data_IF_221888263223
#
_entry.id   IF_221888263223
#
_cell.length_a   1.000
_cell.length_b   1.000
_cell.length_c   1.000
_cell.angle_alpha   90.00
_cell.angle_beta   90.00
_cell.angle_gamma   90.00
#
_symmetry.space_group_name_H-M   'P 1'
#
loop_
_entity.id
_entity.type
_entity.pdbx_description
1 polymer ?
#
# COMPACT_ATOMS: atom_id res chain seq x y z
N UNK A 1 -1.94 11.96 -37.69
CA UNK A 1 -2.60 10.68 -37.02
C UNK A 1 -1.71 10.20 -35.33
N UNK A 2 -2.50 9.68 -35.04
CA UNK A 2 -1.98 8.64 -33.71
C UNK A 2 -0.82 7.96 -33.70
N UNK A 3 0.36 8.02 -34.16
CA UNK A 3 0.74 7.15 -34.20
C UNK A 3 1.20 5.58 -33.22
N UNK A 4 0.80 6.07 -32.23
CA UNK A 4 1.22 5.02 -30.85
C UNK A 4 -0.52 5.28 -30.00
N UNK A 5 -1.32 5.47 -30.90
CA UNK A 5 -2.96 5.01 -30.28
C UNK A 5 -3.68 6.13 -29.19
N UNK A 6 -2.67 7.14 -28.97
CA UNK A 6 -3.06 8.28 -27.71
C UNK A 6 -3.10 9.98 -28.98
N UNK A 7 -4.02 10.55 -27.64
CA UNK A 7 -3.83 12.32 -28.20
C UNK A 7 -2.21 13.21 -28.33
N UNK A 8 -2.17 13.99 -29.44
CA UNK A 8 -0.60 14.25 -29.52
C UNK A 8 -0.44 15.21 -28.23
N UNK A 9 1.15 14.86 -27.60
CA UNK A 9 1.06 15.98 -26.29
C UNK A 9 1.37 17.02 -26.84
N UNK A 10 0.80 18.38 -26.17
CA UNK A 10 0.70 19.34 -26.46
C UNK A 10 2.07 20.23 -25.55
N UNK A 11 3.11 19.38 -25.38
CA UNK A 11 4.54 19.54 -24.59
C UNK A 11 5.50 19.09 -24.80
N UNK A 12 6.66 18.87 -24.35
CA UNK A 12 7.35 18.03 -24.87
C UNK A 12 7.58 17.00 -23.65
N UNK A 13 7.39 15.57 -23.95
CA UNK A 13 6.59 14.96 -22.55
C UNK A 13 8.02 13.10 -23.00
N UNK A 14 8.01 12.94 -21.68
CA UNK A 14 8.77 11.77 -21.91
C UNK A 14 8.57 10.47 -22.32
N UNK A 15 8.82 9.69 -23.28
CA UNK A 15 8.44 8.01 -23.61
C UNK A 15 7.79 7.51 -22.49
N UNK A 16 8.26 7.42 -21.50
CA UNK A 16 7.48 6.63 -20.25
C UNK A 16 6.52 7.11 -19.64
N UNK A 17 6.22 8.33 -19.69
CA UNK A 17 5.07 8.69 -18.95
C UNK A 17 3.48 8.69 -20.37
N UNK A 18 3.99 8.41 -21.61
CA UNK A 18 3.44 8.29 -22.56
C UNK A 18 2.72 6.99 -22.85
N UNK A 19 3.85 5.42 -22.48
CA UNK A 19 3.33 4.59 -22.16
C UNK A 19 2.23 4.27 -21.41
N UNK A 20 2.17 4.92 -20.39
CA UNK A 20 1.37 5.22 -19.02
C UNK A 20 -0.43 5.14 -19.60
N UNK A 21 -0.01 6.12 -20.80
CA UNK A 21 -1.39 6.29 -20.53
C UNK A 21 -2.24 4.96 -21.73
N UNK A 22 -3.98 4.85 -21.31
CA UNK A 22 -4.27 3.95 -22.34
C UNK A 22 -4.45 3.80 -23.44
N UNK A 23 -3.86 2.60 -24.14
CA UNK A 23 -3.73 2.74 -25.53
C UNK A 23 -2.51 2.98 -26.45
N UNK A 24 -1.42 3.30 -25.68
CA UNK A 24 0.07 3.10 -25.84
C UNK A 24 0.66 2.28 -25.92
N UNK A 25 1.03 1.98 -27.15
CA UNK A 25 2.01 0.77 -27.35
C UNK A 25 3.28 1.12 -27.29
N UNK A 26 4.24 0.66 -26.38
CA UNK A 26 5.42 0.98 -26.32
C UNK A 26 6.65 1.10 -27.55
N UNK A 27 6.40 -0.30 -28.42
CA UNK A 27 7.01 -0.73 -29.68
C UNK A 27 6.52 0.76 -31.01
N UNK A 28 5.20 1.01 -31.27
CA UNK A 28 4.94 2.21 -31.99
C UNK A 28 5.72 3.39 -31.37
N UNK A 29 5.59 3.40 -30.51
CA UNK A 29 6.02 4.53 -29.45
C UNK A 29 7.10 4.75 -30.15
N UNK A 30 8.36 3.77 -29.52
CA UNK A 30 9.78 3.72 -30.31
C UNK A 30 10.11 3.94 -31.39
N UNK A 31 9.35 2.61 -32.24
CA UNK A 31 9.65 3.46 -33.63
C UNK A 31 8.81 4.98 -34.18
N UNK A 32 8.05 5.48 -33.56
CA UNK A 32 7.53 6.87 -33.91
C UNK A 32 8.99 8.14 -33.19
N UNK A 33 9.32 7.38 -32.55
CA UNK A 33 10.38 8.54 -31.67
C UNK A 33 11.33 8.44 -32.02
N UNK A 34 11.83 7.55 -32.98
CA UNK A 34 13.25 7.22 -33.91
C UNK A 34 14.27 6.58 -32.97
N UNK A 35 14.10 5.73 -32.27
CA UNK A 35 14.59 5.32 -31.46
C UNK A 35 16.06 4.82 -31.83
N UNK A 36 17.09 4.49 -31.26
CA UNK A 36 18.37 4.15 -31.53
C UNK A 36 18.79 2.53 -31.78
N UNK A 37 17.77 1.64 -31.79
CA UNK A 37 17.42 0.23 -31.51
C UNK A 37 16.20 -0.04 -32.25
N UNK A 38 15.85 -1.18 -33.14
CA UNK A 38 15.07 -1.82 -34.28
C UNK A 38 13.52 -2.48 -32.87
N UNK A 39 12.47 -1.81 -32.90
CA UNK A 39 11.23 -2.09 -32.05
C UNK A 39 10.87 -3.84 -32.18
N UNK A 40 11.33 -4.07 -33.33
CA UNK A 40 11.07 -5.60 -33.77
C UNK A 40 11.76 -6.58 -32.74
N UNK A 41 12.82 -6.15 -33.09
CA UNK A 41 14.13 -7.15 -32.44
C UNK A 41 14.05 -7.30 -30.94
N UNK A 42 13.49 -5.74 -30.33
CA UNK A 42 13.30 -5.79 -28.87
C UNK A 42 12.04 -5.94 -28.30
N UNK A 43 11.01 -6.56 -29.32
CA UNK A 43 9.70 -6.42 -29.30
C UNK A 43 9.00 -7.30 -27.37
N UNK A 44 10.27 -7.83 -26.83
CA UNK A 44 10.01 -8.56 -25.71
C UNK A 44 10.40 -7.37 -24.96
N UNK A 45 11.18 -6.40 -24.94
CA UNK A 45 11.99 -5.83 -23.93
C UNK A 45 11.01 -4.76 -24.06
N UNK A 46 10.43 -4.43 -24.91
CA UNK A 46 9.18 -3.56 -24.93
C UNK A 46 7.92 -3.69 -24.15
N UNK A 47 7.26 -4.59 -24.16
CA UNK A 47 6.53 -5.53 -23.89
C UNK A 47 6.22 -5.40 -22.46
N UNK A 48 7.61 -5.64 -21.65
CA UNK A 48 8.05 -6.08 -20.27
C UNK A 48 7.82 -4.66 -19.64
N UNK A 49 8.63 -3.50 -20.45
CA UNK A 49 9.21 -2.12 -20.18
C UNK A 49 7.45 -1.56 -19.97
N UNK A 50 6.84 -2.22 -21.14
CA UNK A 50 4.90 -1.62 -21.18
C UNK A 50 4.28 -2.29 -19.87
N UNK A 51 4.47 -3.01 -19.33
CA UNK A 51 3.94 -3.70 -18.45
C UNK A 51 4.48 -2.75 -17.06
N UNK A 52 5.67 -2.75 -16.80
CA UNK A 52 6.36 -2.34 -15.84
C UNK A 52 5.95 -0.80 -15.34
N UNK A 53 6.06 0.02 -16.71
CA UNK A 53 5.67 1.20 -16.60
C UNK A 53 4.09 1.61 -15.75
N UNK A 54 3.39 0.57 -16.69
CA UNK A 54 1.84 0.61 -16.69
C UNK A 54 1.74 0.08 -15.00
N UNK A 55 1.95 -0.64 -14.83
CA UNK A 55 1.71 -1.35 -13.24
C UNK A 55 2.76 -0.71 -11.80
N UNK A 56 3.69 -0.13 -12.21
CA UNK A 56 4.63 0.48 -10.89
C UNK A 56 4.49 0.75 -9.76
N UNK A 57 2.92 1.80 -10.00
CA UNK A 57 2.19 2.66 -9.16
C UNK A 57 1.12 1.62 -8.66
N UNK A 58 0.59 0.25 -9.05
CA UNK A 58 -0.17 -0.49 -8.45
C UNK A 58 0.75 -1.42 -7.56
N UNK A 59 1.85 -1.83 -8.12
CA UNK A 59 2.65 -3.22 -7.41
C UNK A 59 3.40 -2.09 -5.87
N UNK A 60 3.21 -0.71 -6.34
CA UNK A 60 4.25 -0.01 -5.23
C UNK A 60 3.05 0.13 -3.89
N UNK A 61 1.78 0.00 -4.41
CA UNK A 61 0.69 0.44 -3.20
C UNK A 61 0.64 -1.15 -2.93
N UNK A 62 0.38 -2.08 -3.73
CA UNK A 62 0.29 -3.47 -3.05
C UNK A 62 1.23 -3.64 -2.10
N UNK A 63 2.87 -3.31 -2.25
CA UNK A 63 3.84 -3.51 -1.60
C UNK A 63 3.42 -2.64 -0.09
N UNK A 64 3.15 -1.66 -0.41
CA UNK A 64 3.23 -0.74 0.78
C UNK A 64 2.14 -1.25 1.78
N UNK A 65 1.14 -1.81 1.46
CA UNK A 65 -0.21 -2.84 1.80
C UNK A 65 0.14 -4.28 2.44
N UNK A 66 1.01 -4.96 2.29
CA UNK A 66 1.40 -6.03 2.75
C UNK A 66 2.58 -5.52 3.45
N UNK A 67 3.24 -4.47 3.71
CA UNK A 67 4.39 -3.96 4.84
C UNK A 67 3.63 -3.75 5.93
N UNK A 68 2.10 -2.62 6.02
CA UNK A 68 1.76 -2.09 6.80
C UNK A 68 0.93 -3.86 7.40
N UNK A 69 0.58 -4.65 6.16
CA UNK A 69 0.06 -5.75 7.38
C UNK A 69 0.97 -6.48 8.14
N UNK A 70 1.94 -6.21 7.67
CA UNK A 70 3.17 -7.26 8.44
C UNK A 70 3.49 -6.26 10.00
N UNK A 71 3.48 -5.01 9.38
CA UNK A 71 3.71 -3.93 10.79
C UNK A 71 2.61 -4.68 11.63
N UNK A 72 1.00 -4.15 11.17
CA UNK A 72 0.36 -4.85 12.31
C UNK A 72 0.46 -6.21 13.21
N UNK A 73 0.64 -7.65 12.12
CA UNK A 73 0.90 -8.76 12.93
C UNK A 73 2.05 -8.89 13.53
N UNK A 74 3.22 -7.71 13.20
CA UNK A 74 4.42 -8.00 14.29
C UNK A 74 4.15 -7.32 15.88
N UNK A 75 3.25 -6.21 15.31
CA UNK A 75 2.85 -5.60 16.73
C UNK A 75 2.05 -6.27 17.86
N UNK A 76 2.81 -7.53 19.10
CA UNK A 76 2.00 -7.87 20.17
C UNK A 76 1.48 -7.12 21.07
N UNK A 77 0.16 -7.92 21.12
CA UNK A 77 -0.89 -7.16 22.37
C UNK A 77 -0.56 -7.92 23.55
N UNK A 78 -0.45 -7.36 24.72
CA UNK A 78 -0.20 -8.26 25.96
C UNK A 78 -1.57 -9.28 26.67
N UNK A 79 -2.16 -10.53 26.27
CA UNK A 79 -3.07 -10.73 26.77
C UNK A 79 -3.77 -10.37 28.47
N UNK A 80 -3.12 -9.78 28.83
CA UNK A 80 -3.55 -8.92 30.27
C UNK A 80 -4.28 -7.48 29.79
N UNK A 81 -3.86 -6.90 29.15
CA UNK A 81 -3.87 -5.13 28.39
C UNK A 81 -5.55 -5.19 29.13
N UNK A 82 -5.51 -3.54 30.15
CA UNK A 82 -7.39 -3.70 30.34
C UNK A 82 -8.13 -2.86 29.16
N UNK A 83 -8.35 -3.48 28.40
CA UNK A 83 -9.72 -2.89 27.19
C UNK A 83 -10.23 -1.59 27.62
N UNK A 84 -10.78 -2.43 28.99
CA UNK A 84 -12.51 -1.95 29.81
C UNK A 84 -11.27 -0.37 29.79
N UNK A 85 -10.61 0.07 30.32
CA UNK A 85 -10.13 1.16 30.28
C UNK A 85 -9.67 2.26 29.66
N UNK A 86 -9.69 0.99 28.27
CA UNK A 86 -9.01 2.57 26.77
C UNK A 86 -10.17 3.48 26.42
N UNK A 87 -10.90 4.36 27.44
CA UNK A 87 -11.66 5.29 26.66
C UNK A 87 -11.49 5.94 25.40
N UNK A 88 -10.28 5.72 24.56
CA UNK A 88 -10.31 6.13 23.28
C UNK A 88 -10.75 5.46 22.18
N UNK A 89 -11.31 3.96 22.37
CA UNK A 89 -11.82 3.05 21.52
C UNK A 89 -13.39 3.49 21.78
N UNK A 90 -13.85 2.88 20.88
CA UNK A 90 -15.92 3.02 21.14
C UNK A 90 -15.47 1.82 21.80
N UNK A 91 -16.61 1.61 22.47
CA UNK A 91 -17.54 1.16 23.86
C UNK A 91 -17.54 -0.32 22.78
N UNK A 92 -18.16 -0.93 21.71
CA UNK A 92 -18.23 -1.93 20.84
C UNK A 92 -16.69 -2.63 20.84
N UNK A 93 -15.62 -1.79 20.12
CA UNK A 93 -14.21 -1.87 19.89
C UNK A 93 -13.81 -3.02 21.84
N UNK A 94 -14.10 -2.01 22.72
CA UNK A 94 -13.37 -2.18 23.87
C UNK A 94 -14.26 -3.97 24.25
N UNK A 95 -15.39 -4.06 24.43
CA UNK A 95 -16.21 -4.96 24.42
C UNK A 95 -15.64 -6.13 23.58
N UNK A 96 -15.47 -6.00 22.20
CA UNK A 96 -14.88 -6.79 21.42
C UNK A 96 -13.64 -7.58 21.69
N UNK A 97 -12.77 -6.53 21.97
CA UNK A 97 -11.27 -7.20 22.49
C UNK A 97 -11.14 -7.54 23.15
N UNK A 98 -11.79 -6.97 24.66
CA UNK A 98 -11.97 -7.47 26.05
C UNK A 98 -12.44 -9.60 25.75
N UNK A 99 -13.41 -9.58 24.84
CA UNK A 99 -13.59 -10.97 25.15
C UNK A 99 -12.38 -11.80 24.28
N UNK A 100 -12.17 -11.39 22.96
CA UNK A 100 -11.51 -12.20 21.79
C UNK A 100 -10.15 -11.83 22.36
N UNK A 101 -9.40 -11.00 23.11
CA UNK A 101 -8.02 -10.84 23.23
C UNK A 101 -7.40 -11.55 22.48
N UNK A 102 -7.12 -10.47 21.39
CA UNK A 102 -6.08 -10.57 20.36
C UNK A 102 -4.95 -10.72 20.86
N UNK A 103 -3.52 -11.60 20.28
CA UNK A 103 -2.20 -11.66 20.43
C UNK A 103 -1.39 -10.51 19.63
N UNK A 104 -2.23 -10.32 18.20
CA UNK A 104 -1.61 -9.20 17.57
C UNK A 104 -2.62 -7.98 17.12
N UNK A 105 -1.84 -6.78 16.95
CA UNK A 105 -2.74 -5.64 15.86
C UNK A 105 -3.50 -6.37 15.35
N UNK A 106 -3.04 -6.84 14.30
CA UNK A 106 -3.44 -7.73 13.02
C UNK A 106 -4.72 -8.15 12.91
N UNK A 107 -4.44 -9.32 14.18
CA UNK A 107 -5.70 -9.93 14.41
C UNK A 107 -6.69 -9.16 15.26
N UNK A 108 -6.38 -8.18 15.41
CA UNK A 108 -7.18 -7.53 16.03
C UNK A 108 -8.00 -6.79 15.23
N UNK A 109 -7.59 -6.12 14.11
CA UNK A 109 -8.45 -5.32 12.83
C UNK A 109 -8.79 -6.32 11.95
N UNK A 110 -9.31 -7.72 11.99
CA UNK A 110 -10.11 -8.57 11.24
C UNK A 110 -11.42 -9.15 12.35
N UNK A 111 -11.44 -8.20 13.56
CA UNK A 111 -12.36 -8.45 14.68
C UNK A 111 -13.94 -7.72 13.95
N UNK A 112 -14.89 -8.38 13.58
CA UNK A 112 -15.96 -7.09 12.94
C UNK A 112 -16.19 -6.55 14.02
N UNK A 113 -16.47 -5.25 13.83
CA UNK A 113 -16.81 -3.79 14.35
C UNK A 113 -15.70 -3.16 15.36
N UNK A 114 -14.28 -3.55 15.05
CA UNK A 114 -13.04 -2.80 15.55
C UNK A 114 -12.73 -1.80 14.00
N UNK A 115 -12.50 -0.46 14.18
CA UNK A 115 -12.36 0.27 13.12
C UNK A 115 -11.32 0.39 12.73
N UNK A 116 -10.58 0.73 11.46
CA UNK A 116 -9.10 1.71 11.34
C UNK A 116 -8.98 2.54 12.76
N UNK A 117 -10.37 3.61 13.32
CA UNK A 117 -9.75 4.70 14.08
C UNK A 117 -9.60 3.82 15.34
N UNK A 118 -10.46 2.65 15.88
CA UNK A 118 -9.76 1.82 17.01
C UNK A 118 -8.66 1.16 17.16
N UNK A 119 -7.91 0.74 15.72
CA UNK A 119 -6.51 0.36 15.89
C UNK A 119 -5.62 1.56 16.64
N UNK A 120 -5.72 2.60 15.65
CA UNK A 120 -4.75 3.29 15.80
C UNK A 120 -4.81 4.00 17.69
N UNK A 121 -5.73 4.20 17.71
CA UNK A 121 -6.19 4.26 19.65
C UNK A 121 -5.51 3.56 20.57
N UNK A 122 -6.15 2.26 19.59
CA UNK A 122 -5.30 0.79 20.53
C UNK A 122 -3.91 0.86 20.24
N UNK A 123 -2.77 1.13 19.12
CA UNK A 123 -1.79 1.64 19.43
C UNK A 123 -1.28 2.32 20.36
N UNK A 124 -1.62 3.63 20.53
CA UNK A 124 -1.68 4.93 21.28
C UNK A 124 -1.67 4.44 22.71
N UNK A 125 -3.05 3.74 23.52
CA UNK A 125 -2.81 3.40 24.52
C UNK A 125 -2.11 1.96 25.17
N UNK A 126 -1.50 1.13 24.07
CA UNK A 126 -0.48 0.44 24.59
C UNK A 126 0.76 0.91 24.42
N UNK A 127 1.18 1.47 23.47
CA UNK A 127 2.61 2.71 24.07
C UNK A 127 2.36 3.50 25.19
N UNK A 128 1.39 4.15 25.76
CA UNK A 128 1.24 5.00 26.98
C UNK A 128 1.45 4.11 27.81
N UNK A 129 0.62 2.67 28.22
CA UNK A 129 0.79 1.55 28.78
C UNK A 129 2.83 1.41 29.27
N UNK A 130 3.01 0.64 27.95
CA UNK A 130 4.67 0.66 28.19
C UNK A 130 5.27 1.07 28.78
N UNK A 131 5.14 2.91 28.36
CA UNK A 131 6.25 3.98 28.94
C UNK A 131 5.70 3.85 29.99
N UNK A 132 4.44 3.87 30.88
CA UNK A 132 4.40 3.65 32.24
C UNK A 132 5.04 2.93 33.19
N UNK A 133 5.24 1.36 32.26
CA UNK A 133 5.54 0.32 33.02
C UNK A 133 7.45 -0.01 33.26
N UNK A 134 8.24 0.71 32.37
CA UNK A 134 9.64 0.83 32.47
C UNK A 134 9.90 2.01 33.39
N UNK A 135 10.39 1.77 34.80
CA UNK A 135 11.04 3.09 35.35
C UNK A 135 12.08 3.54 34.51
N UNK A 136 12.20 4.85 34.43
CA UNK A 136 13.55 5.29 34.37
C UNK A 136 14.59 5.68 35.44
N UNK A 137 15.50 4.51 34.83
CA UNK A 137 16.81 4.28 36.08
C UNK A 137 17.60 5.54 35.38
#
# INVERSE_FOLDING_TARGET
TAAAGSTKPTAATRAAELVRRPGVDASALAKAAGAPFDPTEESEALAAVEVELRYEGYVQRERERADRLQEQEAFSLAPDLPYAGFRSLRKEAREKLGRIRPNTLGQAGRIPGVSPSDLQNLILEVRRLRRQTVPQG
#
